data_IF_856925041124
#
_entry.id   IF_856925041124
#
_cell.length_a   1.000
_cell.length_b   1.000
_cell.length_c   1.000
_cell.angle_alpha   90.00
_cell.angle_beta   90.00
_cell.angle_gamma   90.00
#
_symmetry.space_group_name_H-M   'P 1'
#
loop_
_entity.id
_entity.type
_entity.pdbx_description
1 polymer ?
#
# COMPACT_ATOMS: atom_id res chain seq x y z
N UNK A 1 6.38 -15.56 5.51
CA UNK A 1 7.14 -14.19 5.39
C UNK A 1 7.38 -14.03 3.56
N UNK A 2 8.06 -14.52 3.28
CA UNK A 2 8.45 -14.45 1.59
C UNK A 2 7.49 -14.40 0.79
N UNK A 3 6.08 -14.68 1.12
CA UNK A 3 4.50 -14.59 0.44
C UNK A 3 4.55 -13.27 0.46
N UNK A 4 4.46 -12.67 2.01
CA UNK A 4 4.42 -11.22 1.93
C UNK A 4 4.97 -9.99 1.61
N UNK A 5 6.39 -10.58 1.61
CA UNK A 5 7.10 -9.27 1.01
C UNK A 5 7.22 -9.71 -1.06
N UNK A 6 6.51 -10.60 -1.21
CA UNK A 6 6.27 -10.51 -2.41
C UNK A 6 4.74 -10.15 -3.26
N UNK A 7 3.79 -10.02 -2.15
CA UNK A 7 2.83 -9.56 -2.09
C UNK A 7 2.53 -7.95 -2.29
N UNK A 8 3.83 -7.33 -1.55
CA UNK A 8 4.13 -5.91 -1.24
C UNK A 8 4.91 -5.33 -2.56
N UNK A 9 6.09 -6.25 -3.21
CA UNK A 9 6.50 -5.66 -3.99
C UNK A 9 5.43 -5.61 -5.23
N UNK A 10 4.88 -6.86 -5.48
CA UNK A 10 3.83 -6.78 -6.87
C UNK A 10 2.89 -5.36 -7.04
N UNK A 11 2.20 -5.11 -5.48
CA UNK A 11 1.18 -3.83 -5.02
C UNK A 11 1.99 -2.68 -5.53
N UNK A 12 3.72 -2.59 -5.18
CA UNK A 12 4.49 -1.13 -5.32
C UNK A 12 4.65 -1.13 -6.77
N UNK A 13 4.44 -1.77 -7.04
CA UNK A 13 5.22 -2.32 -9.26
C UNK A 13 3.77 -1.78 -9.86
N UNK A 14 2.89 -2.32 -9.72
CA UNK A 14 1.75 -2.15 -10.18
C UNK A 14 1.08 -0.48 -10.14
N UNK A 15 1.15 0.27 -8.76
CA UNK A 15 0.95 1.10 -8.46
C UNK A 15 2.05 2.20 -8.63
N UNK A 16 3.12 1.73 -8.62
CA UNK A 16 3.95 2.77 -9.56
C UNK A 16 4.03 2.88 -11.51
N UNK A 17 3.74 1.66 -11.40
CA UNK A 17 3.18 1.43 -12.90
C UNK A 17 2.17 2.15 -13.46
N UNK A 18 1.17 2.24 -12.67
CA UNK A 18 -0.15 2.72 -12.71
C UNK A 18 0.25 4.28 -12.92
N UNK A 19 0.71 5.01 -11.89
CA UNK A 19 1.05 6.12 -11.55
C UNK A 19 2.02 7.07 -12.35
N UNK A 20 2.66 6.60 -13.55
CA UNK A 20 3.20 6.30 -14.36
C UNK A 20 2.80 6.81 -15.96
N UNK A 21 1.72 5.41 -16.01
CA UNK A 21 0.70 5.38 -17.00
C UNK A 21 -0.07 6.85 -17.13
N UNK A 22 -0.94 6.80 -15.87
CA UNK A 22 -2.17 8.08 -15.65
C UNK A 22 -1.04 9.02 -15.49
N UNK A 23 -0.04 9.53 -15.53
CA UNK A 23 0.65 10.48 -15.76
C UNK A 23 1.60 10.82 -16.97
N UNK A 24 1.28 9.97 -17.99
CA UNK A 24 1.65 10.08 -19.32
C UNK A 24 0.85 10.25 -19.88
N UNK A 25 -0.63 9.95 -19.32
CA UNK A 25 -1.32 10.02 -19.81
C UNK A 25 -2.66 11.33 -20.04
N UNK A 26 -2.13 11.70 -18.75
CA UNK A 26 -2.23 13.53 -17.76
C UNK A 26 -1.68 14.55 -18.87
N UNK A 27 -0.60 13.92 -19.80
CA UNK A 27 0.10 14.69 -20.79
C UNK A 27 -0.58 14.82 -22.26
N UNK A 28 -1.04 14.06 -22.45
CA UNK A 28 -1.39 13.59 -23.81
C UNK A 28 -2.87 13.82 -23.65
N UNK A 29 -3.72 14.26 -23.16
CA UNK A 29 -5.20 14.18 -22.89
C UNK A 29 -5.59 15.85 -23.03
N UNK A 30 -6.29 16.12 -24.03
CA UNK A 30 -6.86 17.21 -24.41
C UNK A 30 -7.76 17.60 -23.78
N UNK A 31 -8.37 18.92 -23.15
CA UNK A 31 -9.29 19.45 -22.78
C UNK A 31 -9.38 19.60 -21.16
N UNK A 32 -9.57 20.57 -20.69
CA UNK A 32 -9.26 20.80 -19.06
C UNK A 32 -9.83 19.98 -18.24
N UNK A 33 -10.99 20.04 -18.21
CA UNK A 33 -11.83 19.05 -17.63
C UNK A 33 -11.09 17.14 -17.55
N UNK A 34 -10.88 16.59 -18.94
CA UNK A 34 -10.28 15.73 -18.77
C UNK A 34 -8.79 15.85 -17.83
N UNK A 35 -7.82 16.84 -18.39
CA UNK A 35 -6.57 16.58 -17.45
C UNK A 35 -6.57 16.11 -16.29
N UNK A 36 -7.97 17.49 -15.57
CA UNK A 36 -8.03 17.64 -13.98
C UNK A 36 -8.55 16.15 -13.27
N UNK A 37 -9.59 15.24 -13.99
CA UNK A 37 -9.64 13.86 -13.82
C UNK A 37 -8.85 12.91 -13.66
N UNK A 38 -7.81 12.93 -14.85
CA UNK A 38 -6.48 12.41 -14.56
C UNK A 38 -5.47 12.40 -13.76
N UNK A 39 -5.44 13.70 -13.53
CA UNK A 39 -4.82 13.99 -12.46
C UNK A 39 -5.29 13.75 -11.10
N UNK A 40 -6.50 14.34 -10.71
CA UNK A 40 -7.02 13.45 -9.35
C UNK A 40 -6.69 11.70 -9.61
N UNK A 41 -6.94 10.93 -10.84
CA UNK A 41 -6.56 9.70 -10.69
C UNK A 41 -5.33 9.34 -9.95
N UNK A 42 -3.80 10.01 -10.31
CA UNK A 42 -2.49 9.81 -10.19
C UNK A 42 -2.32 10.44 -8.56
N UNK A 43 -2.98 11.50 -8.02
CA UNK A 43 -3.11 11.75 -6.80
C UNK A 43 -3.72 11.06 -5.66
N UNK A 44 -4.80 10.47 -6.19
CA UNK A 44 -5.67 9.53 -5.28
C UNK A 44 -4.66 8.13 -5.34
N UNK A 45 -4.45 7.31 -6.39
CA UNK A 45 -3.25 6.21 -6.45
C UNK A 45 -2.05 6.38 -5.51
N UNK A 46 -1.37 8.04 -5.28
CA UNK A 46 -0.26 8.20 -4.93
C UNK A 46 -0.37 8.23 -3.58
N UNK A 47 -1.70 8.63 -2.87
CA UNK A 47 -1.98 8.93 -1.46
C UNK A 47 -2.81 7.12 -1.11
N UNK A 48 -2.92 6.63 -1.93
CA UNK A 48 -3.32 5.54 -1.16
C UNK A 48 -2.20 4.58 -1.58
N UNK A 49 -1.25 4.68 -2.05
CA UNK A 49 0.22 4.17 -1.95
C UNK A 49 0.72 4.40 -0.99
N UNK A 50 1.08 5.91 -0.52
CA UNK A 50 1.95 6.32 0.12
C UNK A 50 0.97 5.98 1.89
N UNK A 51 -0.46 5.65 1.70
CA UNK A 51 -0.78 4.68 3.05
C UNK A 51 -0.63 3.36 3.20
N UNK A 52 -0.59 2.84 2.25
CA UNK A 52 -0.04 1.03 2.29
C UNK A 52 1.13 1.24 2.80
N UNK A 53 1.90 2.36 1.86
CA UNK A 53 3.98 2.07 2.46
C UNK A 53 3.86 1.96 3.49
N UNK A 54 3.07 3.23 4.37
CA UNK A 54 2.95 3.57 6.10
C UNK A 54 3.19 2.84 6.89
N UNK A 55 1.42 2.20 6.43
CA UNK A 55 0.98 1.06 7.33
C UNK A 55 2.40 -0.36 7.32
N UNK A 56 2.89 -0.28 6.54
CA UNK A 56 3.75 -1.56 6.13
C UNK A 56 4.89 -1.28 6.66
N UNK A 57 5.53 0.32 6.78
CA UNK A 57 6.59 0.24 7.74
C UNK A 57 6.00 0.51 8.77
N UNK A 58 5.26 0.93 9.65
CA UNK A 58 4.89 0.56 11.26
C UNK A 58 4.66 -0.92 10.97
N UNK A 59 4.35 -1.71 10.88
CA UNK A 59 4.16 -2.99 10.73
C UNK A 59 5.82 -3.47 10.59
N UNK A 60 6.35 -3.43 9.98
CA UNK A 60 7.84 -3.86 10.36
C UNK A 60 8.55 -2.89 11.73
N UNK A 61 8.65 -2.00 11.81
CA UNK A 61 8.99 -1.29 12.63
C UNK A 61 8.71 -2.33 13.92
N UNK A 62 6.97 -2.40 14.51
CA UNK A 62 6.17 -3.22 15.46
C UNK A 62 7.09 -4.75 15.29
N UNK A 63 7.32 -5.48 14.40
CA UNK A 63 8.24 -6.99 14.51
C UNK A 63 9.81 -6.55 14.80
N UNK A 64 10.00 -5.57 14.36
CA UNK A 64 11.58 -5.44 14.65
C UNK A 64 11.50 -4.77 16.35
N UNK A 65 11.08 -3.91 16.51
CA UNK A 65 10.70 -3.76 18.29
C UNK A 65 10.21 -5.06 19.13
N UNK A 66 9.44 -6.07 18.30
CA UNK A 66 8.98 -7.10 19.38
C UNK A 66 10.33 -8.00 19.34
N UNK A 67 10.86 -8.67 18.76
CA UNK A 67 12.13 -8.86 18.33
C UNK A 67 13.37 -8.42 19.06
N UNK A 68 13.52 -7.28 18.95
CA UNK A 68 14.77 -6.83 19.14
C UNK A 68 14.85 -6.53 20.78
N UNK A 69 13.70 -5.92 21.10
CA UNK A 69 13.23 -5.28 22.54
C UNK A 69 12.82 -6.66 23.90
N UNK A 70 11.94 -7.48 22.90
CA UNK A 70 11.91 -8.63 23.89
C UNK A 70 12.89 -9.57 23.88
N UNK A 71 14.11 -9.62 22.56
CA UNK A 71 15.28 -10.60 23.03
C UNK A 71 16.09 -9.96 24.25
N UNK A 72 16.11 -8.34 23.74
CA UNK A 72 17.14 -7.62 24.69
C UNK A 72 16.60 -7.00 26.31
N UNK A 73 15.18 -6.85 26.59
CA UNK A 73 14.69 -6.26 27.52
C UNK A 73 14.40 -7.88 28.47
N UNK A 74 13.50 -9.16 28.04
CA UNK A 74 13.83 -10.62 28.62
C UNK A 74 14.70 -10.85 29.20
N UNK A 75 16.12 -10.59 28.79
CA UNK A 75 17.31 -10.69 29.06
C UNK A 75 18.06 -10.22 30.04
N UNK A 76 17.82 -9.08 29.94
CA UNK A 76 18.75 -7.82 30.96
C UNK A 76 17.50 -7.81 31.94
N UNK A 77 16.48 -7.68 31.92
CA UNK A 77 15.79 -6.88 32.95
C UNK A 77 14.69 -8.11 33.80
N UNK A 78 13.89 -8.83 32.93
CA UNK A 78 12.88 -9.63 33.18
C UNK A 78 12.26 -10.42 31.73
N UNK A 79 11.98 -12.17 32.74
CA UNK A 79 11.45 -12.73 31.28
C UNK A 79 9.82 -11.98 30.89
N UNK A 80 8.67 -11.26 31.82
CA UNK A 80 7.95 -11.15 31.14
C UNK A 80 8.04 -10.07 29.88
N UNK A 81 9.17 -9.48 29.55
CA UNK A 81 9.01 -8.86 28.50
C UNK A 81 9.66 -9.64 27.18
N UNK A 82 9.60 -10.82 26.99
CA UNK A 82 9.60 -11.66 25.87
C UNK A 82 8.29 -12.08 25.80
N UNK A 83 7.13 -11.31 26.51
CA UNK A 83 5.81 -10.60 25.59
C UNK A 83 5.52 -10.10 24.90
N UNK A 84 6.60 -8.76 23.85
CA UNK A 84 6.95 -8.20 23.07
C UNK A 84 6.59 -9.18 21.98
N UNK A 85 7.55 -10.70 21.88
CA UNK A 85 7.18 -11.36 20.63
C UNK A 85 5.56 -11.84 20.16
N UNK A 86 5.02 -11.20 21.18
CA UNK A 86 3.47 -11.06 19.88
C UNK A 86 3.08 -9.94 18.98
N UNK A 87 4.04 -8.63 19.67
CA UNK A 87 3.99 -7.64 18.86
C UNK A 87 4.10 -8.38 17.35
N UNK A 88 5.14 -8.94 16.72
CA UNK A 88 5.48 -9.70 15.53
C UNK A 88 4.19 -10.68 14.84
N UNK A 89 3.71 -11.33 15.93
CA UNK A 89 2.24 -12.38 15.59
C UNK A 89 1.11 -11.47 15.58
N UNK A 90 1.24 -10.15 16.33
CA UNK A 90 -0.42 -9.32 15.49
C UNK A 90 -0.21 -8.76 14.43
N UNK A 91 0.99 -8.31 14.41
CA UNK A 91 1.59 -7.15 12.91
C UNK A 91 1.58 -8.18 11.69
N UNK A 92 1.96 -9.46 11.94
CA UNK A 92 1.23 -10.47 10.71
C UNK A 92 -0.17 -10.33 10.06
N UNK A 93 -1.26 -10.78 10.54
CA UNK A 93 -2.22 -10.44 10.31
C UNK A 93 -3.17 -9.18 9.94
N UNK A 94 -2.42 -7.64 10.59
CA UNK A 94 -2.40 -6.65 10.38
C UNK A 94 -2.38 -6.04 8.97
N UNK A 95 -0.97 -6.89 8.20
CA UNK A 95 -0.35 -6.87 7.40
C UNK A 95 -1.48 -6.68 6.02
N UNK A 96 -1.69 -8.48 6.04
CA UNK A 96 -2.96 -9.46 5.61
C UNK A 96 -3.98 -8.20 5.11
N UNK A 97 -4.27 -8.05 6.54
CA UNK A 97 -5.95 -6.94 6.42
C UNK A 97 -5.29 -5.85 5.62
N UNK A 98 -4.56 -5.12 5.50
CA UNK A 98 -4.24 -3.89 4.75
C UNK A 98 -3.99 -4.35 3.56
N UNK A 99 -3.12 -5.47 3.06
CA UNK A 99 -3.01 -5.51 2.10
C UNK A 99 -4.19 -6.61 1.20
N UNK A 100 -5.30 -7.12 1.82
CA UNK A 100 -6.43 -7.22 1.05
C UNK A 100 -7.29 -6.07 1.07
N UNK A 101 -7.40 -5.17 2.13
CA UNK A 101 -8.42 -3.53 1.54
C UNK A 101 -7.47 -3.13 0.48
N UNK A 102 -6.37 -2.88 0.30
CA UNK A 102 -5.52 -2.68 -0.90
C UNK A 102 -6.40 -3.14 -1.92
N UNK A 103 -6.32 -4.22 -1.86
CA UNK A 103 -6.65 -5.49 -3.19
C UNK A 103 -7.64 -4.93 -3.73
N UNK A 104 -8.78 -4.91 -2.75
CA UNK A 104 -9.62 -5.29 -3.00
C UNK A 104 -10.67 -3.39 -3.38
N UNK A 105 -10.16 -2.44 -2.55
CA UNK A 105 -11.05 -1.14 -2.42
C UNK A 105 -10.60 -0.23 -3.42
N UNK A 106 -9.20 -0.32 -3.76
CA UNK A 106 -8.42 0.36 -4.95
C UNK A 106 -9.06 0.01 -6.40
N UNK A 107 -9.13 -1.22 -6.75
CA UNK A 107 -9.52 -1.37 -8.08
C UNK A 107 -11.47 -1.35 -8.06
N UNK A 108 -11.99 -0.91 -7.57
CA UNK A 108 -13.27 -0.71 -7.01
C UNK A 108 -13.60 0.53 -7.13
N UNK A 109 -12.65 1.79 -6.15
CA UNK A 109 -13.01 3.16 -5.88
C UNK A 109 -12.53 3.63 -7.61
N UNK A 110 -10.95 2.71 -8.54
CA UNK A 110 -10.56 2.72 -9.60
C UNK A 110 -11.56 3.08 -10.67
N UNK A 111 -12.55 1.66 -10.86
CA UNK A 111 -13.44 1.56 -11.35
C UNK A 111 -14.87 2.44 -11.88
N UNK A 112 -15.20 2.71 -10.36
CA UNK A 112 -16.48 3.86 -9.83
C UNK A 112 -16.06 5.18 -10.41
N UNK A 113 -14.68 5.79 -10.53
CA UNK A 113 -14.23 6.82 -10.89
C UNK A 113 -14.06 6.92 -12.14
N UNK A 114 -13.61 5.92 -12.68
CA UNK A 114 -13.34 6.00 -14.68
C UNK A 114 -14.46 6.18 -15.26
N UNK A 115 -15.58 5.07 -14.28
CA UNK A 115 -17.25 5.24 -15.19
C UNK A 115 -17.73 6.90 -14.70
N UNK A 116 -17.49 7.20 -13.90
CA UNK A 116 -18.27 8.73 -13.69
C UNK A 116 -17.62 9.42 -14.18
N UNK A 117 -16.33 9.48 -14.50
CA UNK A 117 -15.68 10.98 -15.15
C UNK A 117 -15.75 10.30 -16.91
N UNK A 118 -16.26 9.31 -17.43
CA UNK A 118 -15.83 8.83 -18.92
C UNK A 118 -14.55 8.46 -19.58
N UNK A 119 -13.31 8.43 -18.39
CA UNK A 119 -12.24 8.53 -18.75
C UNK A 119 -12.17 7.39 -19.25
N UNK A 120 -12.04 7.00 -20.61
CA UNK A 120 -11.18 5.96 -21.58
C UNK A 120 -9.34 6.29 -21.51
N UNK A 121 -9.36 5.12 -20.39
CA UNK A 121 -7.91 4.86 -20.34
C UNK A 121 -7.45 3.74 -21.37
N UNK A 122 -6.36 3.61 -22.33
CA UNK A 122 -6.37 2.84 -23.03
C UNK A 122 -5.42 1.73 -22.11
N UNK A 123 -6.64 0.74 -22.37
CA UNK A 123 -6.19 -0.79 -21.62
C UNK A 123 -4.44 -1.13 -22.86
N UNK A 124 -3.72 -1.10 -21.96
CA UNK A 124 -2.45 -1.56 -22.31
C UNK A 124 -2.33 -3.00 -22.24
N UNK A 125 -2.95 -3.62 -23.36
CA UNK A 125 -2.65 -5.06 -23.48
C UNK A 125 -1.13 -5.47 -22.76
#
# INVERSE_FOLDING_TARGET
MQKIIMNIREVLKQSTAEIKANWKLSQRVQGKRNKISMYVLVYMNTGFLLVYVSLCLISMLYILFGIIGGTILGIKESPYWFLLFLLPIAALPFLYFVHNMWTSHYPSFKKDYLTKHSIQVPTEE
#
